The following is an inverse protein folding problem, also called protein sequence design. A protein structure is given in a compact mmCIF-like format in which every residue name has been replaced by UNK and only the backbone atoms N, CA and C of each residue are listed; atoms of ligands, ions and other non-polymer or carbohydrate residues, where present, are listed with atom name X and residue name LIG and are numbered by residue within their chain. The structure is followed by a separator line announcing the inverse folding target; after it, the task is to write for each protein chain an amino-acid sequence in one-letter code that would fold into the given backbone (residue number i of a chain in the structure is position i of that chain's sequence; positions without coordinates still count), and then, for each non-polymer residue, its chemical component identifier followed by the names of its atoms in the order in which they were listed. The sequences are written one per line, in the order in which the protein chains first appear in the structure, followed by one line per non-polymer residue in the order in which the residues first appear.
data_IF_643539770227
#
_entry.id   IF_643539770227
#
_cell.length_a   1.000
_cell.length_b   1.000
_cell.length_c   1.000
_cell.angle_alpha   90.00
_cell.angle_beta   90.00
_cell.angle_gamma   90.00
#
_symmetry.space_group_name_H-M   'P 1'
#
loop_
_entity.id
_entity.type
_entity.pdbx_description
1 polymer ?
#
# COMPACT_ATOMS: atom_id res chain seq x y z
N UNK A 1 -59.78 51.57 -10.22
CA UNK A 1 -58.55 51.53 -11.15
C UNK A 1 -57.50 51.40 -10.50
N UNK A 2 -57.06 51.29 -8.60
CA UNK A 2 -56.22 51.06 -7.97
C UNK A 2 -56.03 49.83 -7.05
N UNK A 3 -57.49 49.21 -7.22
CA UNK A 3 -57.30 47.48 -6.69
C UNK A 3 -56.56 46.59 -7.57
N UNK A 4 -57.29 46.93 -8.71
CA UNK A 4 -56.35 45.62 -9.73
C UNK A 4 -54.97 45.69 -10.12
N UNK A 5 -54.56 47.32 -10.05
CA UNK A 5 -53.04 47.23 -10.19
C UNK A 5 -52.39 46.73 -9.25
N UNK A 6 -52.61 46.83 -7.70
CA UNK A 6 -52.23 46.31 -6.47
C UNK A 6 -52.00 45.22 -6.54
N UNK A 7 -53.11 44.68 -6.90
CA UNK A 7 -52.97 43.07 -6.70
C UNK A 7 -52.00 42.44 -7.79
N UNK A 8 -52.02 42.97 -8.83
CA UNK A 8 -51.49 42.43 -10.22
C UNK A 8 -49.48 42.82 -9.45
N UNK A 9 -49.13 43.37 -8.79
CA UNK A 9 -47.80 43.78 -8.40
C UNK A 9 -47.73 42.95 -7.29
N UNK A 10 -48.47 42.36 -6.00
CA UNK A 10 -48.48 41.21 -5.68
C UNK A 10 -48.26 40.25 -5.88
N UNK A 11 -49.06 39.84 -6.60
CA UNK A 11 -48.75 38.34 -7.66
C UNK A 11 -47.60 38.22 -8.41
N UNK A 12 -46.62 39.40 -9.07
CA UNK A 12 -45.31 39.44 -9.56
C UNK A 12 -44.71 39.39 -9.13
N UNK A 13 -44.76 40.06 -7.37
CA UNK A 13 -43.60 39.46 -6.29
C UNK A 13 -43.61 38.45 -5.37
N UNK A 14 -44.76 37.58 -5.79
CA UNK A 14 -45.09 36.61 -5.13
C UNK A 14 -44.04 35.45 -5.40
N UNK A 15 -44.60 35.54 -7.25
CA UNK A 15 -43.98 34.41 -8.10
C UNK A 15 -42.73 34.59 -8.25
N UNK A 16 -42.22 35.98 -8.49
CA UNK A 16 -40.11 36.53 -8.17
C UNK A 16 -39.78 35.65 -7.08
N UNK A 17 -40.65 35.86 -5.81
CA UNK A 17 -39.86 35.34 -4.77
C UNK A 17 -39.99 33.72 -5.15
N UNK A 18 -40.90 33.21 -4.80
CA UNK A 18 -40.95 31.59 -5.40
C UNK A 18 -40.13 31.07 -6.24
N UNK A 19 -39.84 31.47 -7.65
CA UNK A 19 -39.04 31.08 -8.38
C UNK A 19 -37.54 31.61 -8.07
N UNK A 20 -37.39 32.29 -7.24
CA UNK A 20 -35.84 33.07 -6.86
C UNK A 20 -35.46 31.70 -5.55
N UNK A 21 -36.41 31.68 -4.95
CA UNK A 21 -36.47 30.16 -3.29
C UNK A 21 -36.66 28.93 -3.81
N UNK A 22 -36.91 28.86 -5.38
CA UNK A 22 -37.13 27.28 -5.69
C UNK A 22 -34.98 27.21 -6.22
N UNK A 23 -35.07 28.17 -7.39
CA UNK A 23 -33.32 28.07 -7.88
C UNK A 23 -32.21 28.20 -6.41
N UNK A 24 -32.94 28.93 -5.53
CA UNK A 24 -31.94 28.99 -4.61
C UNK A 24 -31.92 27.47 -3.98
N UNK A 25 -32.90 26.65 -3.26
CA UNK A 25 -33.18 25.08 -2.97
C UNK A 25 -32.08 24.45 -3.54
N UNK A 26 -32.87 24.37 -4.88
CA UNK A 26 -32.05 23.75 -6.33
C UNK A 26 -30.57 23.80 -6.37
N UNK A 27 -29.96 25.11 -6.30
CA UNK A 27 -28.23 25.33 -6.13
C UNK A 27 -28.09 24.98 -4.50
N UNK A 28 -28.75 24.69 -3.62
CA UNK A 28 -28.13 24.02 -2.28
C UNK A 28 -28.28 22.92 -2.08
N UNK A 29 -29.23 22.01 -2.89
CA UNK A 29 -29.09 20.63 -3.03
C UNK A 29 -28.29 19.53 -3.93
N UNK A 30 -27.65 20.72 -5.12
CA UNK A 30 -26.73 20.43 -6.20
C UNK A 30 -25.30 20.58 -5.68
N UNK A 31 -24.92 21.75 -3.95
CA UNK A 31 -23.94 21.86 -3.80
C UNK A 31 -23.97 20.62 -2.83
N UNK A 32 -24.74 20.24 -2.27
CA UNK A 32 -24.96 19.30 -1.14
C UNK A 32 -25.18 17.61 -1.52
N UNK A 33 -25.05 17.39 -2.74
CA UNK A 33 -25.29 15.99 -3.40
C UNK A 33 -25.02 15.83 -4.50
N UNK A 34 -23.69 16.53 -4.56
CA UNK A 34 -22.84 15.64 -5.89
C UNK A 34 -21.25 14.48 -5.02
N UNK A 35 -22.33 13.71 -5.01
CA UNK A 35 -21.87 12.32 -4.28
C UNK A 35 -20.75 11.89 -5.58
N UNK A 36 -20.14 12.37 -6.65
CA UNK A 36 -19.68 12.34 -7.33
C UNK A 36 -18.47 12.74 -6.64
N UNK A 37 -17.90 13.18 -5.59
CA UNK A 37 -16.75 14.24 -5.25
C UNK A 37 -15.77 14.98 -6.22
N UNK A 38 -15.74 14.28 -7.39
CA UNK A 38 -14.46 14.47 -8.60
C UNK A 38 -14.65 14.07 -9.70
N UNK A 39 -15.62 14.41 -10.08
CA UNK A 39 -16.20 14.66 -11.54
C UNK A 39 -15.18 15.28 -12.52
N UNK A 40 -14.12 16.04 -11.75
CA UNK A 40 -13.09 16.67 -12.66
C UNK A 40 -11.74 15.86 -13.33
N UNK A 41 -11.94 14.72 -12.04
CA UNK A 41 -10.16 13.48 -12.62
C UNK A 41 -10.55 12.86 -13.73
N UNK A 42 -9.55 12.41 -14.09
CA UNK A 42 -10.24 11.12 -15.70
C UNK A 42 -10.51 9.49 -15.02
N UNK A 43 -11.32 9.34 -15.86
CA UNK A 43 -11.60 7.87 -15.65
C UNK A 43 -10.16 6.85 -15.40
N UNK A 44 -10.26 6.14 -14.79
CA UNK A 44 -8.42 5.41 -14.50
C UNK A 44 -7.62 5.97 -13.22
N UNK A 45 -7.94 7.20 -13.16
CA UNK A 45 -7.41 7.56 -12.13
C UNK A 45 -7.67 7.23 -10.45
N UNK A 46 -6.16 6.43 -10.23
CA UNK A 46 -6.16 5.91 -8.51
C UNK A 46 -5.57 6.51 -7.62
N UNK A 47 -6.72 6.64 -6.39
CA UNK A 47 -6.50 7.58 -5.15
C UNK A 47 -6.34 6.16 -4.27
N UNK A 48 -5.23 6.77 -3.11
CA UNK A 48 -5.37 6.43 -1.64
C UNK A 48 -6.33 6.85 -0.96
N UNK A 49 -7.17 5.68 -0.71
CA UNK A 49 -8.56 6.06 0.55
C UNK A 49 -8.68 5.38 1.57
N UNK A 50 -8.67 6.41 3.00
CA UNK A 50 -8.82 6.12 3.82
C UNK A 50 -10.21 6.02 4.41
N UNK A 51 -11.12 5.13 4.55
CA UNK A 51 -11.92 5.14 5.39
C UNK A 51 -12.00 5.55 6.89
N UNK A 52 -13.50 6.02 7.42
CA UNK A 52 -12.90 6.36 8.75
C UNK A 52 -14.09 5.11 9.69
N UNK A 53 -14.88 4.57 8.85
CA UNK A 53 -15.25 2.98 9.11
C UNK A 53 -15.22 2.13 8.49
N UNK A 54 -14.77 1.01 8.68
CA UNK A 54 -14.71 -0.51 7.63
C UNK A 54 -16.02 -0.72 7.37
N UNK A 55 -17.13 -0.60 7.51
CA UNK A 55 -18.60 0.14 6.71
C UNK A 55 -18.59 1.05 5.80
N UNK A 56 -17.47 1.72 5.92
CA UNK A 56 -17.73 3.00 4.70
C UNK A 56 -17.68 2.47 3.36
N UNK A 57 -19.19 2.84 2.47
CA UNK A 57 -19.46 2.32 1.39
C UNK A 57 -18.22 2.89 0.20
N UNK A 58 -17.58 2.44 -0.75
CA UNK A 58 -17.19 2.87 -1.92
C UNK A 58 -17.88 4.02 -2.38
N UNK A 59 -16.83 5.06 -2.62
CA UNK A 59 -17.95 6.27 -3.21
C UNK A 59 -18.23 6.31 -5.00
N UNK A 60 -19.66 6.70 -4.76
CA UNK A 60 -20.09 6.87 -6.15
C UNK A 60 -18.99 6.72 -7.17
N UNK A 61 -19.14 5.97 -8.30
CA UNK A 61 -18.02 6.63 -9.48
C UNK A 61 -16.68 6.24 -9.10
N UNK A 62 -16.60 5.04 -7.99
CA UNK A 62 -15.26 4.74 -7.53
C UNK A 62 -15.16 2.97 -7.30
N UNK A 63 -14.62 2.50 -7.71
CA UNK A 63 -14.06 1.08 -8.02
C UNK A 63 -12.87 0.31 -6.57
N UNK A 64 -13.06 -0.13 -5.90
CA UNK A 64 -11.70 -1.02 -4.93
C UNK A 64 -10.71 -1.14 -6.55
N UNK A 65 -9.55 -1.44 -6.14
CA UNK A 65 -8.55 -1.93 -6.88
C UNK A 65 -7.98 -3.47 -6.36
N UNK A 66 -8.54 -4.04 -6.63
CA UNK A 66 -8.56 -5.33 -6.41
C UNK A 66 -8.98 -6.79 -7.61
N UNK A 67 -8.49 -6.35 -8.88
CA UNK A 67 -8.48 -6.70 -10.15
C UNK A 67 -10.03 -7.56 -10.99
N UNK A 68 -11.01 -6.81 -10.11
CA UNK A 68 -12.58 -6.78 -10.60
C UNK A 68 -12.90 -5.72 -11.17
N UNK A 69 -13.89 -5.43 -12.04
CA UNK A 69 -14.53 -4.53 -12.92
C UNK A 69 -13.45 -3.81 -13.60
N UNK A 70 -12.34 -4.04 -13.89
CA UNK A 70 -11.44 -3.57 -14.68
C UNK A 70 -10.12 -3.13 -14.06
N UNK A 71 -10.13 -2.86 -12.63
CA UNK A 71 -9.74 -2.18 -11.47
C UNK A 71 -7.71 -3.20 -11.89
N UNK A 72 -6.70 -2.81 -11.36
CA UNK A 72 -5.69 -3.61 -11.17
C UNK A 72 -5.67 -3.91 -9.94
N UNK A 73 -5.46 -5.10 -9.43
CA UNK A 73 -5.70 -5.26 -8.23
C UNK A 73 -3.92 -5.07 -7.45
N UNK A 74 -4.10 -3.87 -6.03
CA UNK A 74 -3.23 -3.22 -5.59
C UNK A 74 -3.45 -3.65 -4.27
N UNK A 75 -3.86 -4.69 -3.59
CA UNK A 75 -3.95 -5.51 -2.44
C UNK A 75 -2.56 -5.63 -2.14
N UNK A 76 -1.97 -5.39 -1.15
CA UNK A 76 -0.55 -5.14 -0.66
C UNK A 76 0.45 -5.13 -1.21
N UNK A 77 0.58 -3.30 -2.02
CA UNK A 77 1.27 -3.46 -3.16
C UNK A 77 2.21 -1.93 -3.21
N UNK A 78 2.48 -1.11 -3.12
CA UNK A 78 3.25 -0.57 -3.80
C UNK A 78 2.83 -0.11 -4.52
N UNK A 79 3.16 1.42 -4.97
CA UNK A 79 2.57 1.99 -6.92
C UNK A 79 4.21 2.12 -6.92
N UNK A 80 4.86 1.75 -8.02
CA UNK A 80 5.86 2.32 -8.92
C UNK A 80 5.54 3.21 -9.76
N UNK A 81 6.07 4.40 -10.00
CA UNK A 81 6.46 5.04 -10.95
C UNK A 81 7.01 5.10 -12.47
N UNK A 82 7.21 4.90 -13.53
CA UNK A 82 7.67 4.97 -14.96
C UNK A 82 8.19 4.07 -14.73
N UNK A 83 7.46 3.23 -15.70
CA UNK A 83 7.61 1.28 -16.17
C UNK A 83 7.58 1.74 -17.96
N UNK A 84 8.41 0.80 -18.46
CA UNK A 84 8.62 0.91 -19.80
C UNK A 84 7.33 0.20 -20.08
N UNK A 85 7.06 -1.09 -19.55
CA UNK A 85 5.60 -1.70 -20.00
C UNK A 85 4.24 -0.89 -19.06
N UNK A 86 3.10 -0.78 -19.30
CA UNK A 86 2.12 -0.38 -18.42
C UNK A 86 1.54 -1.64 -18.11
N UNK A 87 1.08 -1.34 -16.32
CA UNK A 87 0.55 -2.21 -16.01
C UNK A 87 1.94 -3.65 -14.89
N UNK A 88 3.11 -3.30 -15.72
CA UNK A 88 4.02 -4.45 -14.88
C UNK A 88 3.86 -4.07 -13.28
N UNK A 89 4.44 -5.62 -12.92
CA UNK A 89 3.97 -6.15 -11.54
C UNK A 89 5.94 -6.51 -11.26
N UNK A 90 6.07 -6.38 -10.29
CA UNK A 90 7.22 -7.07 -9.43
C UNK A 90 7.58 -6.34 -8.64
N UNK A 91 8.69 -6.88 -7.62
CA UNK A 91 9.27 -6.86 -6.37
C UNK A 91 9.11 -8.56 -5.59
N UNK A 92 9.86 -8.08 -4.05
CA UNK A 92 9.79 -9.24 -3.84
C UNK A 92 8.96 -9.53 -2.54
N UNK A 93 8.68 -10.48 -1.92
CA UNK A 93 7.47 -10.91 -0.84
C UNK A 93 8.09 -9.80 -0.11
N UNK A 94 7.20 -9.52 1.24
CA UNK A 94 7.55 -8.40 2.30
C UNK A 94 8.42 -8.73 3.21
N UNK A 95 8.64 -10.30 3.11
CA UNK A 95 10.09 -10.44 3.75
C UNK A 95 10.73 -11.69 3.21
N UNK A 96 12.04 -11.62 2.12
CA UNK A 96 12.33 -12.24 1.80
C UNK A 96 13.59 -13.05 2.67
N UNK A 97 14.15 -14.21 2.59
CA UNK A 97 15.64 -14.59 3.12
C UNK A 97 16.55 -14.06 2.23
N UNK A 98 17.25 -13.86 3.54
CA UNK A 98 18.63 -13.08 2.30
C UNK A 98 19.74 -13.95 2.62
N UNK A 99 20.07 -14.72 2.09
CA UNK A 99 21.28 -15.75 1.88
C UNK A 99 22.22 -15.19 1.80
N UNK A 100 23.06 -14.32 2.71
CA UNK A 100 24.21 -13.93 3.30
C UNK A 100 25.05 -14.74 3.26
N UNK A 101 26.21 -15.46 2.23
CA UNK A 101 26.73 -16.45 2.42
C UNK A 101 28.24 -15.18 3.21
N UNK A 102 28.57 -15.66 4.23
CA UNK A 102 29.67 -14.62 5.21
C UNK A 102 30.67 -16.11 5.27
N UNK A 103 32.03 -15.83 3.93
CA UNK A 103 33.00 -16.76 4.12
C UNK A 103 34.16 -16.41 5.17
N UNK A 104 34.24 -17.18 5.90
CA UNK A 104 35.59 -16.25 7.08
C UNK A 104 36.51 -17.90 6.48
N UNK A 105 37.61 -17.15 5.18
CA UNK A 105 38.19 -17.38 5.01
C UNK A 105 39.27 -17.51 6.43
N UNK A 106 40.42 -18.98 7.09
CA UNK A 106 40.70 -18.88 7.87
C UNK A 106 41.15 -20.37 7.85
N UNK A 107 42.69 -20.56 8.83
CA UNK A 107 43.07 -21.52 8.98
C UNK A 107 42.72 -21.82 10.48
N UNK A 108 42.65 -23.06 11.13
CA UNK A 108 42.18 -23.60 12.67
C UNK A 108 42.76 -24.16 12.55
N UNK A 109 43.43 -24.29 14.41
CA UNK A 109 44.12 -25.31 14.84
C UNK A 109 43.46 -25.62 16.26
N UNK A 110 42.52 -27.15 16.45
CA UNK A 110 42.26 -27.14 17.71
C UNK A 110 43.76 -28.12 18.56
N UNK A 111 43.43 -27.31 19.57
CA UNK A 111 44.94 -28.02 20.84
C UNK A 111 43.86 -29.29 20.98
N UNK A 112 44.07 -30.62 20.84
CA UNK A 112 43.59 -31.55 21.82
C UNK A 112 44.44 -31.71 22.77
N UNK A 113 43.94 -30.80 24.13
CA UNK A 113 44.56 -31.27 25.09
C UNK A 113 43.65 -33.21 25.71
N UNK A 114 44.43 -34.07 25.22
CA UNK A 114 44.16 -35.37 25.63
C UNK A 114 43.61 -35.91 26.89
N UNK A 115 42.05 -36.80 26.50
CA UNK A 115 41.51 -37.22 28.07
C UNK A 115 42.62 -38.27 28.42
N UNK A 116 42.40 -38.65 29.97
CA UNK A 116 43.12 -39.93 30.12
C UNK A 116 43.49 -41.23 29.61
N UNK A 117 42.28 -41.38 29.00
CA UNK A 117 41.43 -42.59 28.87
C UNK A 117 41.79 -42.96 27.49
N UNK A 118 41.80 -41.83 26.26
CA UNK A 118 41.88 -40.67 25.03
C UNK A 118 42.74 -40.08 24.33
N UNK A 119 44.12 -40.85 24.08
CA UNK A 119 44.97 -40.09 23.38
C UNK A 119 45.66 -40.65 22.37
N UNK A 120 46.46 -40.09 21.30
CA UNK A 120 46.85 -40.67 20.39
C UNK A 120 47.99 -41.87 20.62
N UNK A 121 48.65 -42.83 19.87
CA UNK A 121 49.29 -43.72 20.14
C UNK A 121 50.80 -43.36 20.56
N UNK A 122 51.34 -43.66 21.25
CA UNK A 122 52.19 -43.59 22.10
C UNK A 122 53.82 -43.70 20.66
N UNK A 123 53.56 -42.45 20.37
CA UNK A 123 55.05 -42.31 19.02
C UNK A 123 54.39 -41.31 18.40
N UNK A 124 53.00 -40.86 18.26
CA UNK A 124 52.61 -40.29 17.56
C UNK A 124 53.56 -38.55 17.45
N UNK A 125 54.76 -38.08 16.48
CA UNK A 125 55.16 -36.81 16.45
C UNK A 125 54.35 -35.61 16.48
N UNK A 126 54.26 -34.43 17.07
CA UNK A 126 53.77 -33.17 17.70
C UNK A 126 53.31 -32.75 15.89
N UNK A 127 53.42 -32.96 15.06
CA UNK A 127 52.31 -32.79 13.94
C UNK A 127 51.68 -33.10 13.65
N UNK A 128 50.49 -33.58 14.68
CA UNK A 128 49.42 -34.35 14.47
C UNK A 128 48.07 -33.19 14.22
N UNK A 129 48.81 -31.90 13.85
CA UNK A 129 47.51 -30.98 13.69
C UNK A 129 47.32 -30.79 12.13
N UNK A 130 45.91 -31.68 11.92
CA UNK A 130 45.06 -31.16 11.16
C UNK A 130 44.48 -29.77 11.10
N UNK A 131 45.35 -28.97 10.38
CA UNK A 131 44.56 -27.77 9.29
C UNK A 131 43.37 -28.55 8.73
N UNK A 132 42.43 -27.97 8.90
CA UNK A 132 41.46 -27.77 8.26
C UNK A 132 40.64 -26.52 8.07
N UNK A 133 40.05 -26.28 6.78
CA UNK A 133 39.54 -25.12 6.20
C UNK A 133 38.58 -24.86 7.03
N UNK A 134 38.47 -23.85 7.83
CA UNK A 134 36.89 -23.39 9.12
C UNK A 134 35.94 -22.92 8.00
N UNK A 135 35.07 -23.90 7.50
CA UNK A 135 33.87 -23.62 6.89
C UNK A 135 32.48 -23.12 7.87
N UNK A 136 32.10 -21.99 8.29
CA UNK A 136 31.48 -21.24 9.34
C UNK A 136 30.03 -21.46 7.84
N UNK A 137 28.82 -21.69 8.43
CA UNK A 137 28.00 -21.18 7.63
C UNK A 137 27.01 -20.80 8.52
N UNK A 138 26.95 -19.46 8.93
CA UNK A 138 26.14 -18.36 9.69
C UNK A 138 24.79 -18.20 8.83
N UNK A 139 23.42 -18.91 9.45
CA UNK A 139 22.25 -18.34 8.87
C UNK A 139 22.14 -16.29 9.87
N UNK A 140 22.19 -15.20 8.87
CA UNK A 140 21.68 -14.37 9.82
C UNK A 140 20.16 -14.31 9.61
N UNK A 141 19.70 -14.10 10.67
CA UNK A 141 18.20 -14.05 11.40
C UNK A 141 17.24 -13.23 10.12
N UNK A 142 16.04 -13.26 9.69
CA UNK A 142 14.90 -12.57 8.88
C UNK A 142 15.25 -10.90 9.21
N UNK A 143 15.14 -10.47 7.95
CA UNK A 143 15.27 -8.88 8.29
C UNK A 143 14.06 -8.74 7.63
N UNK A 144 13.05 -7.44 8.38
CA UNK A 144 12.50 -7.48 7.35
C UNK A 144 12.02 -5.89 6.76
N UNK A 145 12.04 -5.77 5.54
CA UNK A 145 12.52 -4.66 4.57
C UNK A 145 11.74 -3.89 4.53
N UNK A 146 10.39 -3.60 4.89
CA UNK A 146 9.21 -3.69 5.66
C UNK A 146 9.16 -2.13 5.76
N UNK A 147 9.61 -0.71 5.38
CA UNK A 147 9.76 0.59 5.64
C UNK A 147 8.33 0.61 6.76
N UNK A 148 7.87 1.41 8.06
CA UNK A 148 6.93 1.53 8.45
C UNK A 148 6.18 2.38 7.33
N UNK A 149 5.10 1.80 7.82
CA UNK A 149 3.50 2.64 6.29
C UNK A 149 2.52 2.30 7.13
N UNK A 150 1.48 2.92 6.86
CA UNK A 150 0.06 3.44 6.94
C UNK A 150 -1.00 2.41 5.74
N UNK A 151 -2.07 1.83 6.46
CA UNK A 151 -2.58 1.22 5.26
C UNK A 151 -3.73 1.74 4.70
N UNK A 152 -3.99 1.93 3.56
CA UNK A 152 -5.01 2.42 2.80
C UNK A 152 -5.76 1.51 2.00
N UNK A 153 -6.71 2.13 1.33
CA UNK A 153 -7.45 1.23 0.31
C UNK A 153 -7.65 1.85 -0.75
N UNK A 154 -6.53 1.50 -1.75
CA UNK A 154 -6.65 1.43 -3.52
C UNK A 154 -7.69 2.02 -3.93
N UNK A 155 -8.47 2.67 -4.50
CA UNK A 155 -9.63 3.34 -5.51
C UNK A 155 -9.13 3.79 -6.86
N UNK A 156 -10.51 3.07 -7.61
CA UNK A 156 -9.98 4.02 -8.78
C UNK A 156 -11.29 4.89 -9.61
N UNK A 157 -11.48 5.59 -10.33
CA UNK A 157 -12.71 5.86 -10.92
C UNK A 157 -12.93 5.21 -12.00
N UNK A 158 -14.58 5.06 -12.67
CA UNK A 158 -14.92 3.96 -12.93
C UNK A 158 -15.98 4.57 -14.51
N UNK A 159 -16.26 6.26 -13.60
CA UNK A 159 -17.67 6.79 -14.14
C UNK A 159 -17.01 8.20 -14.05
#
# INVERSE_FOLDING_TARGET
MNKTISAIVGIIVIVGAAFAVQTYQDARYMLKEDHRGFGWLPVGTIVAWHPQSESDAVPEGWATCDGTNGTPDLRGRFLAGDHPELHSTGGGELSDELDIQVIGTGWVNHDFKQHPVGGPEKGAPWLSQRWHPLVSKGTIPRIDLVPPYHEVIFIMRVE
#
